data_IF_078171301148
#
_entry.id   IF_078171301148
#
_cell.length_a   1.000
_cell.length_b   1.000
_cell.length_c   1.000
_cell.angle_alpha   90.00
_cell.angle_beta   90.00
_cell.angle_gamma   90.00
#
_symmetry.space_group_name_H-M   'P 1'
#
loop_
_entity.id
_entity.type
_entity.pdbx_description
1 polymer ?
#
# COMPACT_ATOMS: atom_id res chain seq x y z
N UNK A 1 2.26 9.53 42.48
CA UNK A 1 2.50 8.47 41.76
C UNK A 1 2.65 8.99 39.95
N UNK A 2 2.44 10.63 40.17
CA UNK A 2 1.98 10.99 38.63
C UNK A 2 2.87 12.00 37.92
N UNK A 3 3.85 12.18 38.14
CA UNK A 3 4.73 12.74 37.56
C UNK A 3 5.81 12.71 36.91
N UNK A 4 6.35 10.99 36.84
CA UNK A 4 7.61 10.41 36.61
C UNK A 4 6.53 9.49 34.92
N UNK A 5 5.78 9.72 35.28
CA UNK A 5 4.63 9.30 33.95
C UNK A 5 4.56 10.13 33.03
N UNK A 6 4.15 11.21 33.62
CA UNK A 6 4.22 12.00 32.79
C UNK A 6 5.71 12.35 31.65
N UNK A 7 6.49 12.76 32.62
CA UNK A 7 7.84 13.11 31.69
C UNK A 7 8.41 11.94 31.08
N UNK A 8 7.90 10.88 31.33
CA UNK A 8 8.42 9.38 30.26
C UNK A 8 7.51 9.45 29.36
N UNK A 9 6.50 10.11 29.32
CA UNK A 9 5.93 9.93 28.36
C UNK A 9 6.41 11.06 26.92
N UNK A 10 6.83 12.36 27.63
CA UNK A 10 7.11 13.47 27.09
C UNK A 10 8.20 13.14 26.39
N UNK A 11 9.66 13.20 26.96
CA UNK A 11 10.65 12.64 26.24
C UNK A 11 10.72 11.34 25.07
N UNK A 12 9.61 10.60 25.44
CA UNK A 12 9.58 8.95 24.48
C UNK A 12 8.86 9.67 23.19
N UNK A 13 7.93 10.46 23.26
CA UNK A 13 7.48 11.44 22.02
C UNK A 13 8.55 12.27 21.45
N UNK A 14 9.46 13.31 22.23
CA UNK A 14 10.39 14.15 21.22
C UNK A 14 11.54 12.97 20.88
N UNK A 15 11.90 12.33 21.64
CA UNK A 15 12.91 11.52 21.02
C UNK A 15 12.19 10.30 19.24
N UNK A 16 11.25 10.30 19.68
CA UNK A 16 10.55 9.50 18.20
C UNK A 16 10.63 10.53 17.11
N UNK A 17 10.14 12.43 17.90
CA UNK A 17 9.72 12.87 16.85
C UNK A 17 11.01 13.38 16.21
N UNK A 18 12.22 13.52 16.81
CA UNK A 18 13.61 14.07 16.63
C UNK A 18 14.32 12.62 15.90
N UNK A 19 14.17 11.57 15.92
CA UNK A 19 14.40 10.41 15.03
C UNK A 19 13.99 10.17 13.44
N UNK A 20 12.64 10.95 13.76
CA UNK A 20 11.64 11.16 12.49
C UNK A 20 12.55 12.44 11.72
N UNK A 21 12.86 13.46 12.18
CA UNK A 21 13.10 14.60 11.50
C UNK A 21 14.85 14.13 11.24
N UNK A 22 15.27 13.62 11.93
CA UNK A 22 16.60 13.31 11.12
C UNK A 22 16.67 12.77 10.09
N UNK A 23 15.74 11.46 9.79
CA UNK A 23 15.94 10.64 8.96
C UNK A 23 15.41 11.30 7.50
N UNK A 24 14.52 12.01 7.72
CA UNK A 24 14.04 13.33 6.85
C UNK A 24 14.98 14.18 6.07
N UNK A 25 16.29 14.31 7.16
CA UNK A 25 17.32 15.16 6.85
C UNK A 25 18.19 14.26 6.24
N UNK A 26 18.35 13.23 6.36
CA UNK A 26 19.78 12.46 5.95
C UNK A 26 19.27 11.95 4.41
N UNK A 27 17.70 11.77 4.21
CA UNK A 27 17.12 12.15 2.82
C UNK A 27 16.95 12.89 2.11
N UNK A 28 16.94 13.91 2.55
CA UNK A 28 16.64 15.26 1.91
C UNK A 28 18.18 15.76 1.91
N UNK A 29 19.27 15.28 2.50
CA UNK A 29 20.48 15.58 2.17
C UNK A 29 21.36 14.14 1.09
N UNK A 30 20.26 13.25 0.71
CA UNK A 30 20.93 12.18 0.30
C UNK A 30 21.88 12.55 -1.11
N UNK A 31 20.82 13.38 -2.10
CA UNK A 31 21.71 13.77 -3.43
C UNK A 31 22.96 14.47 -3.30
N UNK A 32 23.18 15.24 -2.31
CA UNK A 32 24.41 16.12 -1.90
C UNK A 32 25.48 15.26 -1.58
N UNK A 33 25.29 13.64 -0.52
CA UNK A 33 26.25 13.07 -0.78
C UNK A 33 26.52 11.88 -1.82
N UNK A 34 25.29 11.55 -2.57
CA UNK A 34 25.99 10.46 -3.60
C UNK A 34 25.78 11.39 -4.95
N UNK A 35 26.95 11.63 -5.77
CA UNK A 35 27.22 11.86 -6.78
C UNK A 35 26.87 11.71 -7.84
N UNK A 36 26.63 9.88 -7.99
CA UNK A 36 26.38 9.28 -8.96
C UNK A 36 25.35 8.84 -9.19
N UNK A 37 24.79 9.96 -10.61
CA UNK A 37 22.91 9.47 -11.24
C UNK A 37 22.80 8.36 -10.90
N UNK A 38 23.50 7.35 -11.61
CA UNK A 38 22.69 6.10 -11.18
C UNK A 38 22.24 5.63 -9.94
N UNK A 39 23.34 5.87 -8.72
CA UNK A 39 22.31 5.37 -7.56
C UNK A 39 20.90 6.59 -7.52
N UNK A 40 20.94 7.64 -7.99
CA UNK A 40 19.79 8.84 -7.81
C UNK A 40 18.65 8.39 -8.36
N UNK A 41 18.64 7.60 -9.64
CA UNK A 41 18.02 6.85 -10.52
C UNK A 41 17.03 5.85 -9.98
N UNK A 42 17.82 4.86 -8.96
CA UNK A 42 17.42 3.54 -7.93
C UNK A 42 16.33 4.63 -6.61
N UNK A 43 16.97 5.60 -6.20
CA UNK A 43 16.06 6.22 -5.41
C UNK A 43 14.86 6.62 -5.96
N UNK A 44 15.13 7.02 -7.07
CA UNK A 44 13.85 7.78 -7.71
C UNK A 44 12.68 6.82 -7.90
N UNK A 45 13.06 5.38 -8.43
CA UNK A 45 12.42 4.42 -8.10
C UNK A 45 12.21 3.73 -7.04
N UNK A 46 13.03 3.47 -5.88
CA UNK A 46 12.00 3.44 -4.86
C UNK A 46 11.36 4.42 -4.60
N UNK A 47 11.35 5.52 -4.65
CA UNK A 47 10.10 6.52 -4.19
C UNK A 47 8.57 6.57 -5.08
N UNK A 48 8.98 6.33 -6.46
CA UNK A 48 7.76 6.11 -7.17
C UNK A 48 6.84 4.71 -6.72
N UNK A 49 7.84 3.85 -6.15
CA UNK A 49 6.92 2.26 -5.84
C UNK A 49 6.67 2.54 -4.13
N UNK A 50 7.11 3.69 -3.45
CA UNK A 50 6.79 3.74 -1.80
C UNK A 50 5.24 4.61 -2.02
N UNK A 51 5.04 5.40 -2.80
CA UNK A 51 3.87 6.13 -3.34
C UNK A 51 2.69 5.08 -4.06
N UNK A 52 3.04 4.14 -4.74
CA UNK A 52 2.22 3.39 -5.14
C UNK A 52 1.95 2.09 -4.10
N UNK A 53 2.68 1.77 -3.15
CA UNK A 53 3.08 0.95 -1.79
C UNK A 53 2.04 1.70 -1.18
N UNK A 54 2.16 2.81 -0.77
CA UNK A 54 1.28 3.66 0.58
C UNK A 54 -0.28 3.47 0.26
N UNK A 55 -0.17 3.83 -1.77
CA UNK A 55 -1.60 4.11 -2.25
C UNK A 55 -2.34 2.98 -2.37
N UNK A 56 -1.48 1.87 -2.41
CA UNK A 56 -2.15 0.52 -2.34
C UNK A 56 -2.36 -0.08 -0.97
N UNK A 57 -1.31 0.20 -0.06
CA UNK A 57 -1.82 -0.30 1.41
C UNK A 57 -3.24 0.21 2.08
N UNK A 58 -3.53 1.63 1.28
CA UNK A 58 -4.83 2.37 1.72
C UNK A 58 -6.36 1.41 1.54
N UNK A 59 -6.57 0.48 0.55
CA UNK A 59 -6.76 -0.55 -0.03
C UNK A 59 -6.71 -1.63 1.07
N UNK A 60 -5.82 -2.56 0.65
CA UNK A 60 -5.25 -3.95 0.96
C UNK A 60 -5.31 -3.60 2.13
N UNK A 61 -3.91 -2.86 2.79
CA UNK A 61 -3.77 -2.95 4.14
C UNK A 61 -4.74 -2.40 5.31
N UNK A 62 -5.58 -1.02 5.41
CA UNK A 62 -6.47 -0.37 6.07
C UNK A 62 -7.83 -1.08 5.97
N UNK A 63 -8.61 -1.72 4.81
CA UNK A 63 -9.91 -1.87 4.54
C UNK A 63 -9.69 -3.34 4.50
N UNK A 64 -8.91 -4.31 4.28
CA UNK A 64 -8.93 -5.54 3.76
C UNK A 64 -9.26 -6.49 2.34
N UNK A 65 -9.42 -5.30 1.72
CA UNK A 65 -10.18 -5.48 0.48
C UNK A 65 -8.80 -5.79 -0.82
N UNK A 66 -8.47 -7.20 -0.95
CA UNK A 66 -7.63 -7.51 -1.58
C UNK A 66 -7.41 -6.80 -3.26
N UNK A 67 -7.07 -5.48 -3.72
CA UNK A 67 -7.54 -5.44 -4.83
C UNK A 67 -5.85 -6.02 -5.96
N UNK A 68 -6.16 -6.42 -7.32
CA UNK A 68 -4.84 -6.54 -7.60
C UNK A 68 -4.95 -5.79 -9.02
N UNK A 69 -5.59 -4.72 -9.50
CA UNK A 69 -5.81 -3.80 -10.68
C UNK A 69 -4.69 -2.43 -10.18
N UNK A 70 -4.02 -2.55 -9.52
CA UNK A 70 -3.62 -1.36 -9.06
C UNK A 70 -2.51 -0.39 -10.34
N UNK A 71 -1.98 -1.27 -10.79
CA UNK A 71 -1.28 -0.82 -11.91
C UNK A 71 -2.33 0.00 -13.14
N UNK A 72 -3.48 -0.49 -13.42
CA UNK A 72 -4.46 0.08 -14.51
C UNK A 72 -4.13 1.95 -14.10
N UNK A 73 -4.48 1.48 -12.65
CA UNK A 73 -4.39 2.84 -12.22
C UNK A 73 -3.49 3.83 -12.26
N UNK A 74 -2.21 3.43 -12.11
CA UNK A 74 -1.07 3.97 -12.27
C UNK A 74 -1.05 4.39 -13.65
N UNK A 75 -1.25 3.26 -14.56
CA UNK A 75 -1.28 3.78 -16.07
C UNK A 75 -2.48 4.65 -16.48
N UNK A 76 -3.64 4.97 -15.64
CA UNK A 76 -4.15 5.87 -16.47
C UNK A 76 -3.79 7.09 -15.71
N UNK A 77 -3.15 7.43 -14.94
CA UNK A 77 -2.17 8.59 -14.26
C UNK A 77 -1.03 8.54 -15.41
N UNK A 78 -0.50 8.24 -15.99
CA UNK A 78 0.72 8.04 -16.69
C UNK A 78 0.26 8.34 -18.06
N UNK A 79 -0.62 7.82 -18.91
CA UNK A 79 -1.24 8.15 -19.91
C UNK A 79 -2.12 9.32 -19.66
N UNK A 80 -2.86 10.04 -19.38
CA UNK A 80 -3.80 11.35 -18.74
C UNK A 80 -2.85 12.41 -18.90
N UNK A 81 -1.72 11.99 -17.75
CA UNK A 81 -0.57 13.62 -17.95
C UNK A 81 0.33 13.24 -18.91
N UNK A 82 0.38 12.18 -19.72
CA UNK A 82 1.38 12.86 -20.68
C UNK A 82 0.48 13.09 -21.93
N UNK A 83 -1.21 12.72 -22.06
CA UNK A 83 -2.08 13.79 -23.21
C UNK A 83 -1.91 15.10 -22.76
N UNK A 84 -2.17 15.46 -22.03
CA UNK A 84 -2.69 16.63 -20.90
C UNK A 84 -1.36 17.52 -21.57
N UNK A 85 -0.38 17.13 -21.37
CA UNK A 85 0.85 17.50 -21.38
C UNK A 85 1.14 17.92 -23.75
N UNK A 86 1.15 16.73 -23.92
CA UNK A 86 1.37 16.77 -25.66
C UNK A 86 -0.07 17.18 -25.99
N UNK A 87 -1.25 17.18 -25.94
CA UNK A 87 -1.99 17.22 -26.93
C UNK A 87 -2.49 18.64 -26.32
N UNK A 88 -2.49 19.07 -24.60
CA UNK A 88 -3.27 20.08 -24.60
C UNK A 88 -2.60 21.43 -23.88
N UNK A 89 -1.00 20.93 -24.50
CA UNK A 89 0.14 21.87 -23.79
C UNK A 89 0.12 22.40 -22.17
N UNK A 90 -0.59 21.89 -21.75
CA UNK A 90 -0.91 22.08 -19.71
C UNK A 90 0.45 21.87 -19.28
N UNK A 91 1.22 22.53 -18.57
CA UNK A 91 1.79 22.26 -17.74
C UNK A 91 2.11 21.61 -16.71
N UNK A 92 3.33 20.47 -16.28
CA UNK A 92 3.07 19.94 -15.23
C UNK A 92 2.44 19.94 -14.04
N UNK A 93 2.69 20.76 -13.59
CA UNK A 93 2.32 21.09 -12.42
C UNK A 93 0.93 21.08 -11.98
N UNK A 94 0.13 21.22 -13.24
CA UNK A 94 -1.69 21.38 -13.54
C UNK A 94 -1.55 19.69 -13.59
N UNK A 95 -0.78 18.92 -14.61
CA UNK A 95 -0.80 17.73 -15.34
C UNK A 95 -1.12 16.46 -14.21
N UNK A 96 -0.03 16.87 -13.22
CA UNK A 96 0.13 15.76 -12.00
C UNK A 96 -1.01 16.06 -11.59
N UNK A 97 -1.56 16.84 -10.82
CA UNK A 97 -3.00 16.84 -9.78
C UNK A 97 -4.14 16.48 -10.50
N UNK A 98 -3.83 16.76 -11.86
CA UNK A 98 -5.13 16.52 -12.88
C UNK A 98 -5.47 14.87 -13.30
N UNK A 99 -4.50 14.56 -13.88
CA UNK A 99 -4.19 12.84 -13.80
C UNK A 99 -4.60 11.91 -12.58
N UNK A 100 -4.23 12.43 -10.85
CA UNK A 100 -4.59 11.67 -10.20
C UNK A 100 -5.76 11.90 -10.13
N UNK A 101 -6.96 13.36 -10.38
CA UNK A 101 -8.02 13.33 -10.37
C UNK A 101 -9.06 12.08 -11.85
N UNK A 102 -8.35 12.52 -13.02
CA UNK A 102 -8.56 11.29 -13.64
C UNK A 102 -8.39 10.04 -13.05
N UNK A 103 -7.24 9.50 -12.62
CA UNK A 103 -7.42 8.23 -11.80
C UNK A 103 -8.37 7.82 -10.75
N UNK A 104 -9.00 8.74 -9.95
CA UNK A 104 -9.88 8.55 -9.09
C UNK A 104 -10.65 8.34 -9.84
N UNK A 105 -11.49 9.45 -10.78
CA UNK A 105 -12.75 8.98 -11.56
C UNK A 105 -12.99 7.64 -12.06
N UNK A 106 -11.91 7.32 -12.44
CA UNK A 106 -12.07 5.66 -13.11
C UNK A 106 -12.05 4.90 -12.25
N UNK A 107 -11.13 4.79 -11.00
CA UNK A 107 -11.58 4.18 -9.64
C UNK A 107 -12.58 4.73 -9.10
N UNK A 108 -13.41 5.39 -8.97
CA UNK A 108 -14.86 5.73 -8.74
C UNK A 108 -16.04 4.67 -9.12
N UNK A 109 -15.76 4.89 -11.38
CA UNK A 109 -16.48 4.72 -12.05
C UNK A 109 -16.17 2.70 -12.13
N UNK A 110 -14.90 2.43 -11.95
CA UNK A 110 -14.63 0.50 -11.78
C UNK A 110 -15.25 0.01 -10.34
N UNK A 111 -14.67 0.89 -9.08
CA UNK A 111 -14.96 0.57 -8.13
C UNK A 111 -16.57 0.57 -7.31
N UNK A 112 -17.86 1.37 -8.06
CA UNK A 112 -18.84 1.14 -7.69
C UNK A 112 -19.28 -0.30 -7.93
N UNK A 113 -19.28 -1.34 -9.45
CA UNK A 113 -19.73 -2.52 -9.74
C UNK A 113 -18.73 -3.69 -8.37
N UNK A 114 -17.01 -3.16 -9.28
CA UNK A 114 -16.00 -4.08 -7.98
C UNK A 114 -16.43 -3.95 -6.67
N UNK A 115 -16.81 -2.98 -5.89
CA UNK A 115 -16.88 -3.05 -4.79
C UNK A 115 -18.21 -3.81 -3.82
N UNK A 116 -19.20 -4.20 -5.01
CA UNK A 116 -20.35 -5.00 -4.26
C UNK A 116 -19.89 -6.51 -4.31
N UNK A 117 -18.94 -6.96 -4.46
CA UNK A 117 -17.92 -8.27 -4.65
C UNK A 117 -17.22 -8.05 -3.15
N UNK A 118 -16.95 -9.22 -3.15
CA UNK A 118 -16.44 -9.41 -1.74
C UNK A 118 -15.34 -10.87 -1.85
N UNK A 119 -14.40 -10.55 -0.80
CA UNK A 119 -13.32 -11.61 -1.27
C UNK A 119 -12.54 -12.03 -2.51
N UNK A 120 -12.39 -13.12 -2.83
CA UNK A 120 -11.79 -13.43 -4.07
C UNK A 120 -12.43 -12.78 -5.51
N UNK A 121 -13.93 -12.54 -5.73
CA UNK A 121 -14.77 -11.93 -6.78
C UNK A 121 -14.19 -10.56 -6.91
N UNK A 122 -13.62 -9.77 -6.06
CA UNK A 122 -13.66 -8.36 -5.79
C UNK A 122 -11.70 -8.76 -6.87
N UNK A 123 -11.11 -9.44 -6.14
CA UNK A 123 -9.73 -9.37 -6.33
C UNK A 123 -9.89 -10.17 -8.02
N UNK A 124 -10.73 -10.87 -8.38
CA UNK A 124 -10.69 -11.29 -9.79
C UNK A 124 -11.13 -10.10 -10.52
N UNK A 125 -12.14 -9.08 -10.40
CA UNK A 125 -12.51 -8.07 -10.84
C UNK A 125 -11.91 -7.19 -10.91
N UNK A 126 -10.64 -6.72 -10.73
CA UNK A 126 -10.02 -5.83 -10.27
C UNK A 126 -8.67 -6.07 -11.14
N UNK A 127 -8.42 -7.29 -11.29
CA UNK A 127 -7.38 -7.84 -11.86
C UNK A 127 -8.21 -7.83 -13.14
N UNK A 128 -9.56 -8.35 -13.34
CA UNK A 128 -9.33 -8.47 -15.06
C UNK A 128 -9.73 -6.76 -15.61
N UNK A 129 -10.17 -6.05 -14.86
CA UNK A 129 -10.21 -4.50 -15.16
C UNK A 129 -8.39 -4.25 -15.94
N UNK A 130 -7.68 -4.52 -14.79
CA UNK A 130 -6.16 -3.93 -15.66
C UNK A 130 -6.02 -4.47 -16.96
N UNK A 131 -6.34 -5.83 -16.71
CA UNK A 131 -6.20 -7.01 -18.39
C UNK A 131 -7.00 -6.12 -19.47
N UNK A 132 -8.10 -5.89 -18.94
CA UNK A 132 -9.00 -4.75 -20.33
C UNK A 132 -8.61 -3.82 -20.25
N UNK A 133 -7.72 -2.48 -18.88
CA UNK A 133 -7.51 -1.91 -19.44
C UNK A 133 -6.10 -1.87 -20.18
N UNK A 134 -5.11 -2.92 -20.02
CA UNK A 134 -4.15 -2.99 -20.94
C UNK A 134 -4.20 -2.99 -22.42
N UNK A 135 -5.26 -4.06 -22.94
CA UNK A 135 -6.15 -4.21 -24.12
C UNK A 135 -6.66 -3.25 -24.64
N UNK A 136 -6.98 -2.18 -23.34
CA UNK A 136 -7.59 -0.98 -24.37
C UNK A 136 -6.35 -0.28 -25.22
N UNK A 137 -5.14 0.39 -23.96
CA UNK A 137 -4.07 0.89 -24.35
C UNK A 137 -3.37 -0.26 -25.69
N UNK A 138 -3.45 -1.48 -25.95
CA UNK A 138 -2.20 -1.80 -27.39
C UNK A 138 -3.73 -1.63 -28.52
N UNK A 139 -4.93 -1.38 -28.40
CA UNK A 139 -5.69 -1.64 -29.34
C UNK A 139 -6.40 0.00 -29.87
N UNK A 140 -6.07 1.11 -28.81
CA UNK A 140 -6.56 2.27 -29.14
C UNK A 140 -5.26 3.29 -29.79
N UNK A 141 -4.89 2.61 -30.93
CA UNK A 141 -4.25 3.81 -31.30
C UNK A 141 -4.38 4.82 -31.68
N UNK A 142 -5.19 5.49 -31.88
CA UNK A 142 -5.37 7.02 -32.14
C UNK A 142 -4.78 7.97 -30.96
N UNK A 143 -5.20 7.36 -30.08
CA UNK A 143 -4.94 8.23 -28.54
C UNK A 143 -3.76 7.07 -27.93
N UNK A 144 -3.32 6.11 -27.77
CA UNK A 144 -2.26 5.66 -26.87
C UNK A 144 -1.05 5.53 -28.10
N UNK A 145 -1.08 5.30 -29.15
CA UNK A 145 -0.14 4.90 -30.05
C UNK A 145 0.16 3.34 -30.09
N UNK A 146 -1.27 2.70 -29.51
CA UNK A 146 -1.13 1.13 -29.33
C UNK A 146 0.35 0.52 -28.54
N UNK A 147 0.97 -0.79 -29.38
CA UNK A 147 1.91 -1.06 -28.62
C UNK A 147 3.47 -0.05 -28.92
N UNK A 148 3.35 0.70 -29.56
CA UNK A 148 4.43 1.83 -29.87
C UNK A 148 4.83 2.21 -28.29
N UNK A 149 3.81 3.02 -27.64
CA UNK A 149 3.77 3.52 -26.48
C UNK A 149 3.24 4.99 -27.14
N UNK A 150 3.68 5.78 -26.26
CA UNK A 150 4.15 7.67 -26.43
C UNK A 150 5.43 7.93 -25.74
N UNK A 151 6.26 8.23 -26.77
CA UNK A 151 7.20 8.89 -26.51
C UNK A 151 6.98 10.82 -26.19
N UNK A 152 8.67 11.06 -25.84
CA UNK A 152 8.50 12.60 -26.26
C UNK A 152 8.00 13.26 -25.47
N UNK A 153 7.57 12.94 -24.08
CA UNK A 153 6.86 13.58 -23.42
C UNK A 153 7.71 14.49 -22.34
N UNK A 154 7.04 15.69 -22.28
CA UNK A 154 7.92 16.85 -21.97
C UNK A 154 8.67 16.89 -20.74
N UNK A 155 9.63 17.37 -20.38
CA UNK A 155 10.22 17.76 -19.03
C UNK A 155 9.80 18.62 -18.56
N UNK A 156 9.35 18.16 -17.04
CA UNK A 156 8.51 18.74 -15.75
C UNK A 156 9.14 20.44 -15.50
N UNK A 157 8.50 21.16 -16.07
CA UNK A 157 8.70 22.70 -15.59
C UNK A 157 7.82 23.57 -14.63
N UNK A 158 8.16 24.00 -14.08
CA UNK A 158 7.77 24.77 -12.82
C UNK A 158 8.10 26.35 -13.08
N UNK A 159 6.90 26.93 -13.46
CA UNK A 159 7.54 28.14 -13.75
C UNK A 159 8.33 28.31 -14.48
N UNK A 160 9.62 29.02 -14.50
CA UNK A 160 10.62 29.50 -15.11
C UNK A 160 12.06 27.92 -15.26
N UNK A 161 11.47 27.49 -14.04
CA UNK A 161 12.87 26.43 -13.34
C UNK A 161 12.66 25.10 -14.35
N UNK A 162 13.32 24.53 -15.23
CA UNK A 162 13.19 23.41 -16.25
C UNK A 162 14.24 22.21 -14.97
N UNK A 163 13.32 21.06 -14.85
CA UNK A 163 13.99 19.69 -14.44
C UNK A 163 14.98 19.10 -15.21
N UNK A 164 16.01 19.07 -14.89
CA UNK A 164 17.16 18.79 -15.95
C UNK A 164 18.16 17.51 -15.36
N UNK A 165 18.29 17.71 -13.63
CA UNK A 165 19.10 16.45 -13.22
C UNK A 165 18.35 15.70 -12.36
N UNK A 166 18.90 14.55 -12.34
CA UNK A 166 18.47 13.41 -11.21
C UNK A 166 18.17 14.03 -10.08
N UNK A 167 19.23 14.91 -9.58
CA UNK A 167 18.91 15.40 -8.22
C UNK A 167 17.27 16.43 -8.37
N UNK A 168 16.80 17.00 -9.01
CA UNK A 168 15.87 17.33 -9.28
C UNK A 168 14.75 16.94 -9.16
N UNK A 169 14.65 15.65 -10.03
CA UNK A 169 13.53 14.37 -9.44
C UNK A 169 13.61 13.96 -8.62
N UNK A 170 14.49 13.73 -8.03
CA UNK A 170 14.80 13.26 -6.68
C UNK A 170 14.21 14.11 -5.26
N UNK A 171 14.15 15.24 -5.38
CA UNK A 171 13.65 16.54 -4.65
C UNK A 171 12.38 16.41 -4.86
N UNK A 172 11.78 16.09 -6.01
CA UNK A 172 10.10 16.32 -6.52
C UNK A 172 9.60 14.91 -6.33
N UNK A 173 10.37 13.94 -6.17
CA UNK A 173 9.44 12.86 -5.77
C UNK A 173 9.54 12.43 -4.00
N UNK A 174 10.72 12.89 -3.62
CA UNK A 174 10.65 13.02 -2.15
C UNK A 174 9.29 13.80 -1.61
N UNK A 175 9.01 14.99 -2.09
CA UNK A 175 8.07 16.11 -2.08
C UNK A 175 7.03 15.18 -2.17
N UNK A 176 6.98 14.47 -3.08
CA UNK A 176 5.75 13.59 -3.45
C UNK A 176 5.10 12.54 -2.40
N UNK A 177 6.55 11.78 -1.76
CA UNK A 177 6.13 10.82 -0.89
C UNK A 177 5.67 11.82 0.36
N UNK A 178 6.26 12.75 0.76
CA UNK A 178 5.87 13.83 2.22
C UNK A 178 4.75 14.03 1.51
N UNK A 179 4.12 14.60 1.38
CA UNK A 179 2.55 15.08 0.58
C UNK A 179 1.61 13.81 0.99
N UNK A 180 2.17 12.61 -0.09
CA UNK A 180 1.26 11.36 0.13
C UNK A 180 1.50 10.77 1.62
N UNK A 181 2.84 10.49 2.51
CA UNK A 181 2.72 10.00 3.92
C UNK A 181 1.52 11.21 4.66
N UNK A 182 2.52 12.36 4.76
CA UNK A 182 1.06 13.34 5.33
C UNK A 182 -0.09 13.81 5.53
N UNK A 183 -0.67 13.61 4.22
CA UNK A 183 -2.07 13.61 3.90
C UNK A 183 -2.43 11.39 4.36
N UNK A 184 -1.78 10.69 4.18
CA UNK A 184 -2.73 9.23 4.58
C UNK A 184 -2.08 9.16 6.32
N UNK A 185 -1.41 9.91 6.63
CA UNK A 185 -1.47 9.82 8.03
C UNK A 185 -2.38 10.54 8.71
N UNK A 186 -2.60 11.64 8.07
CA UNK A 186 -4.14 12.60 9.04
C UNK A 186 -5.18 12.15 8.43
N UNK A 187 -5.70 10.88 7.30
CA UNK A 187 -6.51 10.33 6.99
C UNK A 187 -6.99 9.35 7.92
N UNK A 188 -5.71 8.52 8.16
CA UNK A 188 -5.49 7.32 9.05
C UNK A 188 -6.22 7.06 10.51
N UNK A 189 -5.57 8.39 11.21
CA UNK A 189 -5.60 9.01 12.37
C UNK A 189 -6.96 9.90 12.42
N UNK A 190 -7.96 9.99 11.54
CA UNK A 190 -8.63 10.56 11.83
C UNK A 190 -10.21 9.84 12.29
N UNK A 191 -11.60 10.13 12.42
CA UNK A 191 -12.53 9.03 12.52
C UNK A 191 -12.86 8.20 10.76
N UNK A 192 -12.47 9.02 10.29
CA UNK A 192 -12.50 8.11 8.53
C UNK A 192 -11.82 6.71 8.74
N UNK A 193 -10.36 7.06 9.36
CA UNK A 193 -9.55 5.72 9.19
C UNK A 193 -10.14 4.80 10.52
N UNK A 194 -10.47 5.25 11.46
CA UNK A 194 -10.98 4.19 12.60
C UNK A 194 -12.17 3.72 11.94
N UNK A 195 -13.37 4.27 11.66
CA UNK A 195 -14.42 3.39 10.63
C UNK A 195 -13.92 2.46 9.45
N UNK A 196 -12.32 2.73 8.60
CA UNK A 196 -11.72 1.45 7.67
C UNK A 196 -11.42 0.36 8.79
N UNK A 197 -10.71 0.23 9.83
CA UNK A 197 -10.63 -0.48 10.83
C UNK A 197 -11.18 -1.33 11.43
N UNK A 198 -12.88 -0.63 11.37
CA UNK A 198 -13.86 -1.23 12.21
C UNK A 198 -14.19 -2.38 10.97
N UNK A 199 -14.12 -1.71 9.82
CA UNK A 199 -15.04 -2.66 8.44
C UNK A 199 -13.51 -3.73 8.21
N UNK A 200 -11.96 -3.38 8.55
CA UNK A 200 -11.45 -4.71 8.34
C UNK A 200 -11.61 -5.56 8.89
N UNK A 201 -12.07 -5.23 10.56
CA UNK A 201 -11.74 -6.26 11.58
C UNK A 201 -13.09 -7.01 10.82
N UNK A 202 -14.66 -6.93 11.10
CA UNK A 202 -15.54 -7.40 10.66
C UNK A 202 -16.14 -6.30 9.49
N UNK A 203 -16.75 -6.29 8.73
CA UNK A 203 -18.24 -5.37 8.20
C UNK A 203 -19.05 -5.69 8.49
N UNK A 204 -19.70 -6.98 8.56
CA UNK A 204 -21.08 -6.81 9.86
C UNK A 204 -21.48 -6.28 11.01
N UNK A 205 -20.24 -6.46 11.97
CA UNK A 205 -20.15 -5.77 12.46
C UNK A 205 -20.16 -4.14 13.07
N UNK A 206 -19.48 -3.84 11.87
CA UNK A 206 -19.24 -2.26 11.59
C UNK A 206 -20.92 -1.71 11.01
N UNK A 207 -21.57 -2.38 10.41
CA UNK A 207 -22.52 -1.95 9.82
C UNK A 207 -23.76 -1.89 10.83
N UNK A 208 -23.78 -3.11 12.05
CA UNK A 208 -24.53 -3.24 13.06
C UNK A 208 -24.38 -2.12 13.64
N UNK A 209 -23.56 -1.06 14.01
CA UNK A 209 -23.23 0.02 14.23
C UNK A 209 -23.33 1.21 14.05
N UNK A 210 -23.49 1.27 12.53
CA UNK A 210 -24.15 2.36 11.85
C UNK A 210 -22.98 3.13 10.68
N UNK A 211 -21.96 2.26 10.94
CA UNK A 211 -20.71 2.71 9.67
C UNK A 211 -21.65 2.33 8.42
N UNK A 212 -21.63 3.05 7.26
CA UNK A 212 -21.59 2.71 5.91
C UNK A 212 -20.67 2.00 5.04
N UNK A 213 -20.46 1.01 5.39
CA UNK A 213 -19.29 0.45 4.81
C UNK A 213 -19.09 0.29 3.44
N UNK A 214 -20.00 0.27 2.25
CA UNK A 214 -19.67 0.89 0.96
C UNK A 214 -19.37 2.35 0.96
N UNK A 215 -19.92 3.13 1.54
CA UNK A 215 -19.28 4.46 1.40
C UNK A 215 -17.99 4.51 1.56
N UNK A 216 -17.23 4.02 2.62
CA UNK A 216 -15.82 4.07 3.30
C UNK A 216 -15.44 3.80 2.60
N UNK A 217 -15.55 2.34 1.86
CA UNK A 217 -14.79 1.32 0.90
C UNK A 217 -14.49 2.49 -0.65
N UNK A 218 -15.45 2.79 -1.10
CA UNK A 218 -15.64 3.69 -2.20
C UNK A 218 -14.53 4.91 -2.17
N UNK A 219 -14.75 5.52 -1.02
CA UNK A 219 -14.00 6.54 -0.75
C UNK A 219 -12.66 6.34 -0.90
N UNK A 220 -11.90 5.09 0.08
CA UNK A 220 -10.83 4.91 0.08
C UNK A 220 -9.93 4.38 -1.24
N UNK A 221 -11.13 3.77 -1.86
CA UNK A 221 -10.45 2.94 -3.25
C UNK A 221 -10.45 4.27 -4.28
N UNK A 222 -11.56 5.67 -4.09
CA UNK A 222 -10.88 6.38 -4.82
C UNK A 222 -9.78 7.68 -4.43
N UNK A 223 -9.07 7.57 -3.10
CA UNK A 223 -8.39 8.29 -2.62
C UNK A 223 -6.79 7.23 -2.64
N UNK A 224 -6.95 5.89 -2.79
CA UNK A 224 -6.23 5.77 -3.51
C UNK A 224 -5.76 5.43 -4.85
N UNK A 225 -6.76 5.44 -5.60
CA UNK A 225 -6.30 5.31 -7.63
C UNK A 225 -5.69 6.61 -7.46
N UNK A 226 -5.77 8.01 -7.05
CA UNK A 226 -5.44 9.22 -6.91
C UNK A 226 -4.08 9.51 -6.56
N UNK A 227 -3.86 8.78 -5.88
CA UNK A 227 -2.29 8.71 -5.45
C UNK A 227 -1.69 7.53 -6.21
N UNK A 228 -2.42 6.79 -6.73
CA UNK A 228 -1.34 5.97 -8.01
C UNK A 228 -1.36 6.46 -9.05
N UNK A 229 -2.54 7.46 -9.70
CA UNK A 229 -2.20 8.40 -10.61
C UNK A 229 -1.06 10.04 -10.65
N UNK A 230 -0.92 10.24 -9.23
CA UNK A 230 -0.13 11.09 -8.99
C UNK A 230 1.35 10.46 -9.70
N UNK A 231 1.83 9.23 -9.14
CA UNK A 231 2.85 8.16 -9.09
C UNK A 231 3.41 8.05 -11.07
N UNK A 232 1.37 7.52 -11.05
CA UNK A 232 1.48 7.68 -13.14
C UNK A 232 2.50 8.96 -13.35
N UNK A 233 1.59 9.85 -13.19
CA UNK A 233 2.17 10.93 -13.86
C UNK A 233 3.63 11.51 -13.82
N UNK A 234 4.53 11.44 -12.75
CA UNK A 234 5.51 11.40 -11.77
C UNK A 234 6.38 10.18 -12.89
N UNK A 235 5.93 9.29 -13.18
CA UNK A 235 6.71 8.43 -13.86
C UNK A 235 6.94 8.92 -15.33
N UNK A 236 5.71 8.78 -15.87
CA UNK A 236 5.25 9.14 -17.33
C UNK A 236 6.62 10.43 -17.59
N UNK A 237 6.88 11.56 -16.75
CA UNK A 237 7.51 12.89 -17.07
C UNK A 237 8.89 12.61 -16.71
N UNK A 238 9.44 11.27 -15.91
CA UNK A 238 10.45 11.21 -15.45
C UNK A 238 11.35 10.38 -16.63
N UNK A 239 10.38 9.23 -17.10
CA UNK A 239 10.98 8.30 -17.77
C UNK A 239 10.82 8.95 -19.50
N UNK A 240 9.87 10.11 -19.56
CA UNK A 240 9.73 10.26 -20.88
C UNK A 240 9.17 9.28 -22.15
N UNK A 241 8.83 8.27 -21.40
CA UNK A 241 8.32 7.55 -22.50
C UNK A 241 7.38 6.31 -21.89
N UNK A 242 6.25 6.01 -22.33
CA UNK A 242 5.54 4.90 -21.88
C UNK A 242 4.84 4.41 -22.83
N UNK A 243 4.88 2.84 -21.80
CA UNK A 243 4.41 1.74 -22.89
C UNK A 243 3.04 0.46 -22.18
N UNK A 244 2.23 0.28 -23.01
CA UNK A 244 1.04 -1.06 -22.36
C UNK A 244 1.85 -1.85 -21.59
N UNK A 245 3.09 -2.77 -21.70
CA UNK A 245 3.68 -3.34 -21.11
C UNK A 245 4.27 -2.79 -19.96
N UNK A 246 4.50 -1.68 -19.32
CA UNK A 246 4.70 -0.86 -18.20
C UNK A 246 3.86 -1.34 -17.39
N UNK A 247 2.35 -1.26 -17.33
CA UNK A 247 1.10 -1.29 -16.69
C UNK A 247 0.07 -2.36 -16.63
N UNK A 248 1.17 -3.65 -17.20
CA UNK A 248 0.21 -5.33 -16.61
C UNK A 248 0.31 -5.65 -15.49
N UNK A 249 -0.76 -6.52 -15.42
CA UNK A 249 -0.99 -6.93 -14.13
C UNK A 249 0.06 -7.70 -13.20
N UNK A 250 1.49 -8.14 -13.87
CA UNK A 250 2.47 -8.15 -13.40
C UNK A 250 3.03 -7.18 -12.26
N UNK A 251 2.71 -5.72 -12.89
CA UNK A 251 3.38 -4.78 -11.98
C UNK A 251 2.38 -4.77 -10.65
N UNK A 252 1.13 -4.96 -10.71
CA UNK A 252 0.39 -5.24 -9.52
C UNK A 252 0.54 -6.25 -8.36
N UNK A 253 1.02 -7.45 -9.16
CA UNK A 253 1.37 -8.12 -8.22
C UNK A 253 2.80 -8.08 -7.42
N UNK A 254 3.62 -7.13 -8.25
CA UNK A 254 4.65 -6.74 -7.59
C UNK A 254 4.42 -5.74 -6.61
N UNK A 255 3.93 -4.45 -6.87
CA UNK A 255 3.26 -3.82 -5.73
C UNK A 255 2.38 -4.58 -4.44
N UNK A 256 1.48 -5.89 -4.97
CA UNK A 256 1.36 -6.88 -3.51
C UNK A 256 2.56 -7.07 -3.19
N UNK A 257 3.45 -7.36 -3.77
CA UNK A 257 4.68 -8.44 -2.92
C UNK A 257 5.25 -7.59 -2.04
N UNK A 258 5.23 -6.27 -2.70
CA UNK A 258 6.21 -4.86 -1.47
C UNK A 258 5.64 -4.95 -0.62
N UNK A 259 3.85 -5.05 -0.49
CA UNK A 259 3.16 -4.46 0.17
C UNK A 259 3.12 -6.03 1.62
N UNK A 260 2.98 -7.23 0.94
CA UNK A 260 3.09 -8.30 1.95
C UNK A 260 4.42 -8.20 2.80
N UNK A 261 5.46 -8.42 2.15
CA UNK A 261 6.74 -8.13 2.44
C UNK A 261 7.33 -6.88 3.65
N UNK A 262 6.54 -5.69 3.81
CA UNK A 262 6.50 -4.90 4.36
C UNK A 262 5.55 -4.85 5.48
N UNK A 263 4.39 -5.53 5.62
CA UNK A 263 3.67 -5.69 6.23
C UNK A 263 2.14 -4.73 6.11
N UNK A 264 1.16 -5.04 5.95
CA UNK A 264 0.04 -4.80 5.67
C UNK A 264 -0.96 -3.51 6.60
N UNK A 265 -1.14 -2.37 5.98
CA UNK A 265 -1.88 -1.78 7.99
C UNK A 265 -1.34 -1.02 8.64
N UNK A 266 0.62 -0.77 7.99
CA UNK A 266 0.45 0.48 8.72
C UNK A 266 1.65 1.49 7.76
N UNK A 267 1.74 2.01 8.34
CA UNK A 267 2.72 3.67 6.78
C UNK A 267 4.30 2.88 6.57
N UNK A 268 4.81 2.22 7.45
CA UNK A 268 6.28 1.81 7.64
C UNK A 268 6.35 0.66 6.25
N UNK A 269 5.69 -0.68 6.49
CA UNK A 269 5.35 -1.37 6.03
C UNK A 269 5.79 -1.19 4.66
N UNK A 270 4.81 -0.65 4.02
CA UNK A 270 5.09 -0.29 2.21
C UNK A 270 6.22 0.01 2.09
N UNK A 271 7.17 1.54 2.64
CA UNK A 271 8.39 1.84 2.67
C UNK A 271 9.23 0.82 2.44
N UNK A 272 9.34 0.29 3.93
CA UNK A 272 10.74 -0.80 3.39
C UNK A 272 10.42 -1.95 2.71
N UNK A 273 9.14 -2.48 2.23
CA UNK A 273 8.79 -3.48 1.29
C UNK A 273 8.75 -2.38 -0.11
N UNK A 274 8.88 -1.94 -0.22
CA UNK A 274 8.86 -0.74 -1.70
C UNK A 274 10.75 -0.66 -1.91
N UNK A 275 11.52 0.02 -0.84
CA UNK A 275 12.59 0.22 -0.87
C UNK A 275 13.67 -1.20 -1.17
N UNK A 276 12.81 -2.54 -0.52
CA UNK A 276 13.80 -3.40 0.13
C UNK A 276 13.56 -4.37 -1.70
N UNK A 277 12.50 -4.48 -2.17
CA UNK A 277 12.06 -5.15 -3.28
C UNK A 277 13.10 -4.21 -4.55
N UNK A 278 12.75 -3.32 -4.62
CA UNK A 278 13.84 -2.34 -5.74
C UNK A 278 15.61 -2.68 -5.73
N UNK A 279 15.75 -1.96 -4.31
CA UNK A 279 16.98 -2.00 -3.53
C UNK A 279 17.77 -3.70 -3.88
N UNK A 280 16.95 -4.70 -3.65
CA UNK A 280 18.12 -6.04 -3.66
C UNK A 280 18.39 -6.49 -4.74
N UNK A 281 17.52 -6.18 -5.81
CA UNK A 281 17.75 -7.27 -7.32
C UNK A 281 18.81 -6.08 -7.57
N UNK A 282 18.82 -5.03 -7.27
CA UNK A 282 19.92 -3.60 -8.06
C UNK A 282 21.37 -3.94 -7.40
N UNK A 283 21.59 -4.50 -6.21
CA UNK A 283 22.73 -5.08 -5.25
C UNK A 283 22.96 -6.12 -6.43
N UNK A 284 22.02 -7.32 -6.29
CA UNK A 284 22.67 -8.52 -7.08
C UNK A 284 22.02 -8.45 -8.48
N UNK A 285 22.93 -7.27 -9.41
CA UNK A 285 22.64 -6.84 -10.52
C UNK A 285 23.27 -8.29 -11.47
N UNK A 286 23.80 -8.69 -11.04
CA UNK A 286 24.54 -10.14 -11.75
C UNK A 286 23.75 -11.40 -12.28
N UNK A 287 22.55 -10.82 -11.23
CA UNK A 287 21.36 -12.20 -11.15
C UNK A 287 20.38 -11.17 -11.80
N UNK A 288 20.15 -10.22 -12.63
CA UNK A 288 19.18 -9.44 -13.48
C UNK A 288 17.60 -10.50 -13.65
N UNK A 289 18.44 -11.67 -14.65
CA UNK A 289 17.69 -12.42 -15.38
C UNK A 289 16.87 -13.07 -13.91
N UNK A 290 17.28 -13.40 -12.99
CA UNK A 290 16.77 -14.25 -12.22
C UNK A 290 15.98 -13.52 -10.85
N UNK A 291 15.62 -12.24 -11.54
CA UNK A 291 14.59 -11.24 -10.93
C UNK A 291 13.09 -11.84 -10.43
N UNK A 292 12.52 -12.46 -11.15
CA UNK A 292 11.04 -12.98 -10.47
C UNK A 292 11.21 -14.18 -9.33
N UNK A 293 12.37 -14.79 -9.69
CA UNK A 293 12.76 -16.10 -9.04
C UNK A 293 13.27 -15.44 -7.39
N UNK A 294 14.14 -14.41 -7.59
CA UNK A 294 14.24 -13.87 -6.20
C UNK A 294 12.91 -13.05 -5.17
N UNK A 295 12.23 -12.81 -6.23
CA UNK A 295 10.94 -11.97 -5.74
C UNK A 295 9.92 -12.93 -5.36
N UNK A 296 10.01 -14.52 -5.84
CA UNK A 296 9.24 -15.49 -5.28
C UNK A 296 9.63 -16.36 -4.37
N UNK A 297 10.79 -16.13 -4.11
CA UNK A 297 12.21 -16.99 -2.73
C UNK A 297 11.68 -15.72 -1.59
N UNK A 298 12.12 -14.69 -2.16
CA UNK A 298 11.65 -13.65 -0.59
C UNK A 298 10.20 -13.66 -0.31
N UNK A 299 9.30 -14.27 -1.04
CA UNK A 299 7.65 -13.71 -0.90
C UNK A 299 7.94 -15.21 -0.18
N UNK A 300 8.29 -16.51 -0.09
CA UNK A 300 7.92 -17.75 0.15
C UNK A 300 8.75 -17.60 1.36
N UNK A 301 9.95 -17.11 1.67
CA UNK A 301 10.67 -17.08 2.73
C UNK A 301 9.72 -16.18 4.06
N UNK A 302 9.01 -15.50 3.17
CA UNK A 302 8.54 -14.09 4.26
C UNK A 302 7.10 -14.99 4.87
N UNK A 303 6.45 -15.61 4.16
CA UNK A 303 5.24 -16.40 4.58
C UNK A 303 5.45 -17.75 5.11
N UNK A 304 6.90 -18.27 5.21
CA UNK A 304 7.27 -19.27 6.23
C UNK A 304 7.58 -18.64 7.44
N UNK A 305 7.79 -17.56 7.38
CA UNK A 305 9.61 -17.42 9.18
C UNK A 305 8.01 -15.97 9.45
N UNK A 306 7.27 -15.08 8.68
CA UNK A 306 6.75 -13.79 9.11
C UNK A 306 5.19 -13.77 8.21
N UNK A 307 4.53 -14.74 8.64
CA UNK A 307 3.53 -14.16 7.49
C UNK A 307 2.44 -12.58 7.86
N UNK A 308 2.55 -11.78 8.89
CA UNK A 308 2.12 -11.21 9.11
C UNK A 308 3.29 -9.75 8.69
N UNK A 309 3.91 -9.60 7.72
CA UNK A 309 5.08 -9.03 6.84
C UNK A 309 6.12 -8.58 8.00
N UNK A 310 7.40 -7.29 7.84
CA UNK A 310 8.14 -7.56 8.69
C UNK A 310 8.00 -6.19 9.61
N UNK A 311 6.78 -5.13 9.12
CA UNK A 311 6.57 -4.43 10.23
C UNK A 311 5.08 -4.65 10.44
N UNK A 312 4.67 -5.48 11.40
CA UNK A 312 3.06 -6.10 11.18
C UNK A 312 2.79 -5.30 12.43
N UNK A 313 1.64 -4.60 11.94
CA UNK A 313 0.67 -3.43 13.08
C UNK A 313 -0.12 -4.92 14.53
N UNK A 314 0.14 -4.97 15.59
CA UNK A 314 0.30 -5.09 16.67
C UNK A 314 -0.68 -5.08 16.99
N UNK A 315 -2.27 -6.07 16.67
CA UNK A 315 -3.37 -5.70 16.78
C UNK A 315 -3.34 -6.06 18.65
N UNK A 316 -3.33 -3.97 18.86
CA UNK A 316 -4.11 -4.19 20.24
C UNK A 316 -5.52 -4.35 20.37
N UNK A 317 -5.25 -6.26 20.35
CA UNK A 317 -6.70 -6.57 21.17
C UNK A 317 -6.68 -5.70 22.36
N UNK A 318 -7.26 -4.51 22.53
CA UNK A 318 -8.66 -4.26 23.78
C UNK A 318 -9.30 -5.82 24.41
N UNK A 319 -8.63 -6.30 25.22
CA UNK A 319 -9.49 -7.37 26.40
C UNK A 319 -10.16 -6.09 26.88
N UNK A 320 -11.26 -5.47 25.72
CA UNK A 320 -12.54 -5.48 26.84
C UNK A 320 -13.02 -6.37 27.69
N UNK A 321 -11.96 -6.87 28.87
CA UNK A 321 -12.50 -7.30 30.26
C UNK A 321 -14.10 -6.58 30.66
N UNK A 322 -14.98 -7.17 30.00
CA UNK A 322 -16.17 -6.45 30.80
C UNK A 322 -16.74 -6.28 31.96
N UNK A 323 -16.91 -5.33 32.51
CA UNK A 323 -16.68 -5.22 34.70
C UNK A 323 -17.53 -6.02 35.14
N UNK A 324 -18.15 -6.42 34.13
CA UNK A 324 -18.58 -7.97 35.63
C UNK A 324 -18.00 -9.12 35.00
N UNK A 325 -16.68 -9.30 34.55
CA UNK A 325 -15.81 -10.13 35.18
C UNK A 325 -15.00 -10.16 35.81
N UNK A 326 -15.73 -10.51 37.13
CA UNK A 326 -14.83 -10.82 37.98
C UNK A 326 -13.81 -11.65 38.07
N UNK A 327 -12.47 -10.84 38.26
CA UNK A 327 -11.11 -12.09 38.37
C UNK A 327 -12.08 -13.25 39.43
N UNK A 328 -12.82 -14.35 38.81
CA UNK A 328 -12.44 -15.52 39.63
C UNK A 328 -11.06 -15.94 39.88
N UNK A 329 -10.94 -15.77 41.05
CA UNK A 329 -9.36 -16.44 41.64
C UNK A 329 -9.24 -18.06 41.78
N UNK A 330 -10.82 -18.19 41.33
CA UNK A 330 -11.04 -20.06 41.02
C UNK A 330 -10.03 -20.64 40.31
N UNK A 331 -9.55 -22.30 40.79
CA UNK A 331 -8.46 -22.88 39.68
C UNK A 331 -9.22 -23.12 37.88
N UNK A 332 -8.29 -22.40 37.54
CA UNK A 332 -8.29 -22.45 35.90
C UNK A 332 -8.64 -23.38 35.56
N UNK A 333 -9.78 -24.32 35.52
CA UNK A 333 -10.21 -24.84 34.75
C UNK A 333 -10.20 -24.91 33.26
N UNK A 334 -8.99 -25.28 32.49
CA UNK A 334 -8.51 -25.62 31.42
C UNK A 334 -9.59 -26.35 30.13
N UNK A 335 -10.19 -25.69 29.87
CA UNK A 335 -11.43 -26.53 28.93
C UNK A 335 -10.44 -26.88 27.82
N UNK A 336 -10.07 -28.06 27.58
CA UNK A 336 -8.87 -28.94 26.65
C UNK A 336 -9.60 -30.19 26.66
N UNK A 337 -9.90 -30.41 25.53
CA UNK A 337 -10.55 -32.23 25.56
C UNK A 337 -10.14 -33.40 25.95
N UNK A 338 -9.28 -33.21 26.99
CA UNK A 338 -8.33 -34.02 27.52
C UNK A 338 -9.56 -34.47 28.90
N UNK A 339 -10.53 -33.44 29.44
CA UNK A 339 -11.37 -33.66 30.89
C UNK A 339 -12.67 -33.99 30.20
N UNK A 340 -12.93 -35.01 29.20
CA UNK A 340 -14.35 -35.31 28.49
C UNK A 340 -14.16 -36.43 28.51
N UNK A 341 -12.36 -36.78 28.26
CA UNK A 341 -12.23 -38.13 27.84
C UNK A 341 -12.20 -38.93 29.39
N UNK A 342 -11.38 -38.39 30.07
CA UNK A 342 -11.33 -39.07 31.64
C UNK A 342 -12.57 -39.12 32.09
N UNK A 343 -13.26 -38.19 32.01
CA UNK A 343 -14.68 -39.03 32.98
C UNK A 343 -15.73 -39.84 32.26
N UNK A 344 -15.45 -39.96 31.14
CA UNK A 344 -16.31 -40.96 30.70
C UNK A 344 -15.30 -42.58 30.21
N UNK A 345 -13.97 -42.37 30.99
CA UNK A 345 -13.20 -44.15 31.06
C UNK A 345 -13.77 -43.84 32.68
N UNK A 346 -14.07 -43.08 33.57
CA UNK A 346 -14.19 -43.75 34.95
C UNK A 346 -15.54 -44.02 35.31
N UNK A 347 -17.01 -43.13 33.98
CA UNK A 347 -18.25 -44.18 34.10
C UNK A 347 -18.17 -45.76 33.89
N UNK A 348 -17.08 -46.00 32.63
CA UNK A 348 -17.36 -46.90 32.45
C UNK A 348 -16.70 -48.00 33.16
N UNK A 349 -16.02 -47.97 34.17
CA UNK A 349 -15.24 -48.18 35.10
C UNK A 349 -15.71 -48.83 36.49
N UNK A 350 -17.21 -48.55 36.36
CA UNK A 350 -17.83 -48.43 37.90
C UNK A 350 -19.24 -49.64 37.59
N UNK A 351 -19.10 -49.94 36.40
CA UNK A 351 -20.85 -50.58 35.93
C UNK A 351 -20.05 -52.03 35.85
N UNK A 352 -19.37 -52.59 36.82
CA UNK A 352 -19.11 -54.31 36.46
C UNK A 352 -19.13 -55.02 38.09
N UNK A 353 -19.61 -54.58 38.81
CA UNK A 353 -19.52 -55.58 39.83
C UNK A 353 -20.88 -55.86 40.73
N UNK A 354 -21.45 -56.66 40.55
CA UNK A 354 -22.76 -57.17 41.21
C UNK A 354 -23.72 -58.07 40.21
N UNK A 355 -23.77 -59.33 40.48
CA UNK A 355 -24.62 -60.64 39.97
C UNK A 355 -23.76 -61.28 38.76
#
# INVERSE_FOLDING_TARGET
>A
MSLRLILKKGTGWVIAHSVYILLLGIFALLPSMVKDPYYLRVFIFIGIYIVLALSLNLINGYTGLLSIGHAAFYGIGAYSSALLTLRLGLPFIVALPLSGVIAALFGYLIGKPSLRLTGIFLTLSTLGFNIIFVLLLINWEGLTRGPLGIAGIPIPRIFSYTFQGQEDYYYLIFFLILFTLGSIYRLIHSRFGNSLLAIREDETAAEAVGVNTVHYKMAIFVISTFYAGLAGSFFAHYIRFIAPDTFTFWESFTLLAMLALGGPGNLVGPIVGASLLIAIPEIFRFLADYRMIFYGLILIVMMLFRREGIFSRRTYSLKITPPWEKKDTGPQYLVGDKFLIENLVQEKGDGTSED
#
